data_IF_333029121700
#
_entry.id   IF_333029121700
#
_cell.length_a   1.000
_cell.length_b   1.000
_cell.length_c   1.000
_cell.angle_alpha   90.00
_cell.angle_beta   90.00
_cell.angle_gamma   90.00
#
_symmetry.space_group_name_H-M   'P 1'
#
loop_
_entity.id
_entity.type
_entity.pdbx_description
1 polymer ?
#
# COMPACT_ATOMS: atom_id res chain seq x y z
N UNK A 1 -18.89 -15.86 -20.30
CA UNK A 1 -18.02 -15.31 -20.94
C UNK A 1 -16.68 -15.13 -20.41
N UNK A 2 -15.97 -16.34 -20.96
CA UNK A 2 -14.65 -16.81 -20.10
C UNK A 2 -13.31 -15.94 -20.11
N UNK A 3 -12.86 -16.25 -19.18
CA UNK A 3 -11.60 -15.32 -18.47
C UNK A 3 -10.45 -15.73 -19.27
N UNK A 4 -10.58 -17.19 -19.80
CA UNK A 4 -9.58 -17.55 -20.74
C UNK A 4 -9.10 -16.61 -22.67
N UNK A 5 -10.78 -15.87 -22.59
CA UNK A 5 -10.56 -15.57 -23.69
C UNK A 5 -10.36 -14.23 -24.16
N UNK A 6 -9.95 -13.72 -22.64
CA UNK A 6 -9.43 -12.13 -22.96
C UNK A 6 -8.17 -11.76 -22.96
N UNK A 7 -7.93 -12.75 -22.47
CA UNK A 7 -5.91 -12.60 -22.92
C UNK A 7 -5.49 -12.65 -24.18
N UNK A 8 -6.03 -13.04 -25.14
CA UNK A 8 -5.52 -13.60 -26.05
C UNK A 8 -5.83 -12.60 -27.29
N UNK A 9 -6.75 -11.05 -27.26
CA UNK A 9 -6.54 -9.87 -27.82
C UNK A 9 -5.38 -9.07 -27.95
N UNK A 10 -4.71 -9.21 -26.81
CA UNK A 10 -3.89 -8.17 -26.04
C UNK A 10 -2.43 -7.96 -27.16
N UNK A 11 -1.88 -9.51 -27.55
CA UNK A 11 -0.56 -9.88 -28.36
C UNK A 11 -0.67 -9.39 -29.56
N UNK A 12 -1.23 -8.68 -30.05
CA UNK A 12 -0.94 -8.51 -31.44
C UNK A 12 -1.23 -6.92 -31.60
N UNK A 13 -0.19 -5.97 -31.37
CA UNK A 13 -0.27 -4.62 -31.92
C UNK A 13 1.64 -4.13 -30.60
N UNK A 14 2.46 -4.95 -30.92
CA UNK A 14 3.80 -4.26 -30.71
C UNK A 14 4.82 -4.71 -32.31
N UNK A 15 4.79 -3.38 -32.81
CA UNK A 15 5.81 -3.50 -33.91
C UNK A 15 7.32 -3.04 -33.76
N UNK A 16 8.14 -4.07 -34.08
CA UNK A 16 9.78 -3.49 -34.47
C UNK A 16 10.33 -2.75 -33.83
N UNK A 17 10.70 -2.20 -32.93
CA UNK A 17 12.07 -1.40 -33.01
C UNK A 17 13.55 -1.63 -33.46
N UNK A 18 14.39 -1.62 -34.33
CA UNK A 18 16.10 -1.90 -34.44
C UNK A 18 16.80 -0.90 -33.48
N UNK A 19 17.95 -1.69 -32.86
CA UNK A 19 18.46 -1.52 -31.96
C UNK A 19 20.13 -1.38 -33.05
N UNK A 20 20.20 0.21 -32.96
CA UNK A 20 21.46 0.42 -33.66
C UNK A 20 22.43 0.37 -33.12
N UNK A 21 23.02 -0.68 -33.29
CA UNK A 21 25.15 -0.71 -32.45
C UNK A 21 26.00 0.15 -32.95
N UNK A 22 26.78 0.77 -32.07
CA UNK A 22 27.90 1.47 -32.18
C UNK A 22 28.63 0.60 -31.37
N UNK A 23 29.97 0.00 -32.60
CA UNK A 23 31.06 -0.77 -32.66
C UNK A 23 32.43 0.45 -31.80
N UNK A 24 32.97 -0.43 -31.18
CA UNK A 24 34.33 0.06 -30.05
C UNK A 24 35.87 -0.78 -30.82
N UNK A 25 36.82 -0.49 -30.99
CA UNK A 25 37.38 -1.63 -31.61
C UNK A 25 38.11 -2.93 -30.45
N UNK A 26 38.60 -3.41 -31.06
CA UNK A 26 39.73 -4.66 -30.57
C UNK A 26 41.58 -4.43 -30.49
N UNK A 27 42.11 -4.43 -29.25
CA UNK A 27 43.34 -4.10 -28.99
C UNK A 27 44.63 -5.13 -28.34
N UNK A 28 44.45 -6.26 -28.82
CA UNK A 28 46.13 -6.79 -27.55
C UNK A 28 46.35 -6.87 -26.19
N UNK A 29 46.79 -8.19 -26.66
CA UNK A 29 47.28 -9.17 -25.54
C UNK A 29 48.75 -8.82 -25.04
N UNK A 30 49.56 -8.86 -23.96
CA UNK A 30 50.49 -8.94 -23.77
C UNK A 30 50.65 -10.32 -22.49
N UNK A 31 51.75 -11.50 -22.79
CA UNK A 31 51.97 -12.17 -21.50
C UNK A 31 53.11 -11.87 -20.60
N UNK A 32 53.59 -12.30 -19.76
CA UNK A 32 54.84 -12.00 -18.91
C UNK A 32 54.55 -13.19 -17.85
N UNK A 33 55.20 -14.31 -17.94
CA UNK A 33 55.58 -15.51 -16.93
C UNK A 33 56.59 -14.91 -15.98
N UNK A 34 56.41 -14.82 -15.15
CA UNK A 34 57.19 -15.56 -13.80
C UNK A 34 57.98 -16.52 -12.81
N UNK A 35 58.63 -17.53 -12.70
CA UNK A 35 58.82 -18.21 -12.50
C UNK A 35 59.25 -18.51 -11.22
N UNK A 36 58.80 -19.77 -10.55
CA UNK A 36 59.75 -20.12 -9.46
C UNK A 36 60.10 -20.02 -7.68
N UNK A 37 59.76 -20.57 -6.67
CA UNK A 37 60.71 -21.47 -5.69
C UNK A 37 59.80 -21.95 -4.26
N UNK A 38 59.91 -22.80 -3.88
CA UNK A 38 59.47 -23.45 -2.81
C UNK A 38 60.36 -23.02 -1.76
N UNK A 39 59.36 -23.52 -0.99
CA UNK A 39 59.55 -24.03 0.67
C UNK A 39 58.23 -24.27 1.56
N UNK A 40 58.31 -25.53 2.30
CA UNK A 40 57.03 -26.65 3.28
C UNK A 40 57.51 -25.86 4.45
N UNK A 41 56.40 -25.56 4.87
CA UNK A 41 56.51 -25.26 6.62
C UNK A 41 55.19 -25.68 6.91
N UNK A 42 54.76 -26.13 8.27
CA UNK A 42 53.59 -26.90 8.66
C UNK A 42 52.78 -26.19 9.61
N UNK A 43 51.78 -26.83 9.25
CA UNK A 43 50.29 -26.52 10.38
C UNK A 43 49.98 -25.09 11.59
N UNK A 44 49.59 -24.29 10.73
CA UNK A 44 48.01 -24.64 11.73
C UNK A 44 46.84 -24.08 10.94
N UNK A 45 46.03 -24.76 11.32
CA UNK A 45 44.65 -24.96 10.57
C UNK A 45 43.88 -24.42 11.17
N UNK A 46 44.18 -22.64 10.92
CA UNK A 46 43.28 -21.39 11.81
C UNK A 46 41.77 -22.19 10.74
N UNK A 47 40.81 -23.06 11.14
CA UNK A 47 40.08 -22.62 10.18
C UNK A 47 38.84 -22.04 10.83
N UNK A 48 39.05 -20.34 10.26
CA UNK A 48 37.89 -19.78 9.97
C UNK A 48 37.06 -20.42 8.96
N UNK A 49 35.64 -21.01 9.31
CA UNK A 49 34.82 -21.34 8.91
C UNK A 49 34.60 -20.06 8.21
N UNK A 50 35.19 -19.38 7.29
CA UNK A 50 33.81 -18.87 6.10
C UNK A 50 32.82 -19.30 5.88
N UNK A 51 31.92 -19.07 6.28
CA UNK A 51 30.41 -19.76 6.19
C UNK A 51 30.08 -19.21 4.81
N UNK A 52 30.22 -20.07 3.75
CA UNK A 52 30.18 -19.83 2.43
C UNK A 52 28.46 -19.54 2.28
N UNK A 53 28.34 -18.40 2.55
CA UNK A 53 26.64 -17.75 2.05
C UNK A 53 26.60 -18.01 0.63
N UNK A 54 25.95 -18.91 -0.31
CA UNK A 54 25.24 -19.09 -1.21
C UNK A 54 24.42 -18.57 -2.05
N UNK A 55 23.86 -17.81 -2.90
CA UNK A 55 23.45 -17.20 -3.60
C UNK A 55 22.40 -18.00 -4.40
N UNK A 56 21.28 -19.11 -4.09
CA UNK A 56 20.46 -19.68 -5.22
C UNK A 56 19.72 -19.21 -5.79
N UNK A 57 18.90 -18.12 -5.28
CA UNK A 57 17.91 -17.55 -6.45
C UNK A 57 17.80 -16.01 -5.90
N UNK A 58 17.72 -15.34 -6.65
CA UNK A 58 17.19 -13.53 -6.16
C UNK A 58 15.54 -13.09 -7.79
N UNK A 59 15.08 -12.93 -6.92
CA UNK A 59 13.82 -12.31 -7.53
C UNK A 59 13.84 -11.22 -7.13
N UNK A 60 12.60 -10.49 -8.33
CA UNK A 60 12.24 -9.39 -7.46
C UNK A 60 10.74 -9.30 -6.89
N UNK A 61 10.23 -8.82 -5.95
CA UNK A 61 8.81 -9.61 -5.48
C UNK A 61 8.43 -8.01 -4.82
N UNK A 62 7.13 -8.02 -4.73
CA UNK A 62 6.13 -6.87 -4.27
C UNK A 62 6.30 -5.86 -3.10
N UNK A 63 6.37 -5.35 -2.81
CA UNK A 63 6.20 -4.21 -1.46
C UNK A 63 6.00 -5.00 -0.36
N UNK A 64 6.46 -4.78 0.38
CA UNK A 64 5.51 -5.27 1.72
C UNK A 64 6.33 -4.92 3.13
N UNK A 65 5.42 -3.92 3.96
CA UNK A 65 5.97 -3.37 5.28
C UNK A 65 6.45 -4.10 6.40
N UNK A 66 7.54 -4.39 6.68
CA UNK A 66 8.11 -4.84 7.80
C UNK A 66 8.63 -3.71 9.26
N UNK A 67 9.06 -4.29 10.52
CA UNK A 67 9.63 -3.74 10.98
C UNK A 67 10.96 -4.61 11.18
N UNK A 68 11.82 -4.39 12.16
CA UNK A 68 12.72 -5.03 12.49
C UNK A 68 12.50 -5.63 13.94
N UNK A 69 13.03 -6.66 14.37
CA UNK A 69 13.35 -7.61 15.29
C UNK A 69 14.41 -6.97 16.38
N UNK A 70 14.37 -7.01 17.42
CA UNK A 70 15.50 -6.61 17.95
C UNK A 70 16.50 -7.74 18.13
N UNK A 71 17.77 -6.76 17.78
CA UNK A 71 19.52 -7.31 17.52
C UNK A 71 19.32 -7.54 16.47
N UNK A 72 18.38 -7.12 15.36
CA UNK A 72 18.65 -7.75 13.91
C UNK A 72 19.84 -6.91 13.43
N UNK A 73 20.20 -7.87 11.78
CA UNK A 73 21.40 -6.95 11.65
C UNK A 73 21.18 -7.21 10.46
N UNK A 74 21.64 -5.84 9.63
CA UNK A 74 21.35 -5.19 8.44
C UNK A 74 22.47 -5.21 7.29
N UNK A 75 23.15 -5.85 6.05
CA UNK A 75 23.74 -6.14 5.55
C UNK A 75 23.55 -5.59 3.93
N UNK A 76 24.91 -4.88 3.52
CA UNK A 76 25.05 -4.14 2.33
C UNK A 76 24.98 -5.26 1.18
N UNK A 77 25.39 -6.27 1.28
CA UNK A 77 24.84 -7.49 0.01
C UNK A 77 23.95 -8.68 0.64
N UNK A 78 23.37 -9.17 0.03
CA UNK A 78 22.84 -10.14 -0.79
C UNK A 78 23.28 -11.66 0.15
N UNK A 79 25.04 -11.56 0.07
CA UNK A 79 25.26 -12.77 0.82
C UNK A 79 25.88 -12.43 2.37
N UNK A 80 25.06 -11.43 2.90
CA UNK A 80 25.49 -11.45 4.20
C UNK A 80 26.68 -11.06 4.89
N UNK A 81 27.63 -11.09 4.02
CA UNK A 81 29.02 -10.95 4.49
C UNK A 81 29.66 -9.45 4.85
N UNK A 82 29.25 -8.29 4.27
CA UNK A 82 29.73 -7.47 4.24
C UNK A 82 29.01 -6.04 4.56
N UNK A 83 29.38 -5.05 5.51
CA UNK A 83 28.53 -4.03 5.46
C UNK A 83 27.27 -3.89 6.79
N UNK A 84 27.86 -4.77 7.51
CA UNK A 84 27.13 -5.23 8.82
C UNK A 84 26.51 -3.88 9.34
N UNK A 85 25.22 -3.55 9.84
CA UNK A 85 25.02 -2.58 10.13
C UNK A 85 24.13 -2.90 11.61
N UNK A 86 23.75 -2.23 12.50
CA UNK A 86 22.70 -3.24 13.69
C UNK A 86 21.47 -2.03 14.06
N UNK A 87 20.59 -3.48 13.66
CA UNK A 87 19.41 -2.71 13.34
C UNK A 87 18.88 -1.85 14.44
N UNK A 88 19.44 -1.85 16.15
CA UNK A 88 18.57 -0.93 16.94
C UNK A 88 18.67 0.31 16.68
N UNK A 89 19.39 1.58 15.66
CA UNK A 89 19.43 2.25 14.85
C UNK A 89 17.89 2.96 14.35
N UNK A 90 17.67 1.67 13.93
CA UNK A 90 16.13 1.61 13.26
C UNK A 90 14.81 1.13 13.87
N UNK A 91 14.97 1.41 14.92
CA UNK A 91 13.61 0.18 15.82
C UNK A 91 12.29 1.00 15.42
N UNK A 92 11.84 2.50 14.58
CA UNK A 92 10.92 2.96 14.54
C UNK A 92 10.57 3.33 13.09
N UNK A 93 11.83 2.39 12.12
CA UNK A 93 12.08 2.70 10.80
C UNK A 93 10.62 1.18 10.38
N UNK A 94 10.06 1.95 9.18
CA UNK A 94 9.26 0.31 8.89
C UNK A 94 10.35 0.25 7.13
N UNK A 95 10.14 -0.91 6.96
CA UNK A 95 11.03 -1.06 5.91
C UNK A 95 10.12 -1.99 4.83
N UNK A 96 10.56 -1.55 3.45
CA UNK A 96 9.90 -2.63 2.38
C UNK A 96 10.50 -3.20 1.60
N UNK A 97 10.01 -4.60 1.77
CA UNK A 97 11.04 -5.44 0.67
C UNK A 97 10.27 -5.51 -0.91
N UNK A 98 11.78 -5.42 -1.71
CA UNK A 98 11.17 -5.33 -3.11
C UNK A 98 12.06 -6.54 -4.00
N UNK A 99 13.27 -7.24 -3.30
CA UNK A 99 14.08 -8.35 -3.66
C UNK A 99 13.81 -9.66 -2.88
N UNK A 100 13.65 -10.53 -3.04
CA UNK A 100 14.06 -11.87 -1.92
C UNK A 100 15.69 -13.13 -2.55
N UNK A 101 16.06 -13.51 -1.59
CA UNK A 101 17.01 -13.95 -1.88
C UNK A 101 17.02 -15.31 -1.36
N UNK A 102 16.92 -16.45 -1.79
CA UNK A 102 17.44 -17.94 -1.42
C UNK A 102 18.68 -18.11 -1.12
N UNK A 103 18.69 -18.26 0.09
CA UNK A 103 20.65 -18.39 0.17
C UNK A 103 20.80 -20.16 0.80
N UNK A 104 21.99 -20.40 0.89
CA UNK A 104 22.43 -21.78 1.53
C UNK A 104 23.90 -20.93 2.28
N UNK A 105 22.92 -21.65 3.71
CA UNK A 105 24.39 -21.05 4.95
C UNK A 105 24.79 -21.97 5.46
N UNK A 106 25.45 -22.73 5.50
CA UNK A 106 25.86 -23.94 6.40
C UNK A 106 25.30 -25.21 6.01
N UNK A 107 24.80 -24.95 4.44
CA UNK A 107 23.57 -26.42 3.41
C UNK A 107 22.34 -25.88 4.09
N UNK A 108 22.34 -24.97 5.31
CA UNK A 108 20.68 -24.45 5.28
C UNK A 108 19.92 -23.66 4.18
N UNK A 109 18.85 -24.02 3.93
CA UNK A 109 18.22 -22.96 3.10
C UNK A 109 17.90 -21.91 3.68
N UNK A 110 17.71 -20.26 3.58
CA UNK A 110 17.27 -19.37 4.16
C UNK A 110 17.12 -17.97 3.35
N UNK A 111 15.92 -17.27 3.74
CA UNK A 111 15.47 -16.05 3.00
C UNK A 111 16.04 -15.25 3.55
N UNK A 112 16.27 -13.97 2.70
CA UNK A 112 17.05 -12.84 3.05
C UNK A 112 16.07 -12.03 2.23
N UNK A 113 15.76 -10.76 2.42
CA UNK A 113 14.82 -9.80 2.09
C UNK A 113 15.86 -8.44 1.58
N UNK A 114 16.06 -7.79 0.60
CA UNK A 114 16.62 -6.65 -0.31
C UNK A 114 15.24 -5.66 0.83
N UNK A 115 15.88 -5.05 1.68
CA UNK A 115 14.83 -3.89 2.39
C UNK A 115 15.18 -2.33 2.20
N UNK A 116 14.08 -1.76 1.28
CA UNK A 116 14.53 0.11 1.73
C UNK A 116 13.12 0.38 2.53
N UNK A 117 14.21 1.60 3.15
CA UNK A 117 13.41 1.92 4.28
C UNK A 117 12.18 3.21 3.59
N UNK A 118 11.05 3.29 4.37
CA UNK A 118 10.19 4.51 3.83
C UNK A 118 10.64 5.77 3.75
N UNK A 119 11.31 5.88 4.16
CA UNK A 119 12.00 7.07 3.34
C UNK A 119 12.95 7.55 2.50
N UNK A 120 13.45 6.18 1.93
CA UNK A 120 14.13 5.70 0.33
C UNK A 120 15.14 6.02 0.94
N UNK A 121 15.62 6.75 2.09
CA UNK A 121 17.41 7.05 2.88
C UNK A 121 18.08 5.71 2.36
N UNK A 122 17.73 4.24 2.97
CA UNK A 122 18.31 3.41 3.44
C UNK A 122 18.05 1.86 2.82
N UNK A 123 18.75 1.37 2.55
CA UNK A 123 18.47 -0.40 1.18
C UNK A 123 19.24 -1.49 1.46
N UNK A 124 19.39 -2.21 2.35
CA UNK A 124 20.09 -3.18 3.37
C UNK A 124 19.25 -4.79 2.57
N UNK A 125 19.89 -5.66 2.74
CA UNK A 125 20.03 -6.98 3.37
C UNK A 125 19.20 -7.87 4.63
N UNK A 126 18.32 -8.34 4.62
CA UNK A 126 17.86 -9.05 5.66
C UNK A 126 17.79 -10.35 5.98
N UNK A 127 18.10 -11.35 6.93
CA UNK A 127 17.24 -12.40 7.34
C UNK A 127 15.72 -12.23 7.61
N UNK A 128 14.43 -12.56 6.88
CA UNK A 128 13.66 -13.01 6.99
C UNK A 128 12.72 -13.39 8.30
N UNK A 129 13.73 -14.05 9.24
CA UNK A 129 13.49 -14.50 10.30
C UNK A 129 13.98 -13.03 11.52
N UNK A 130 14.62 -12.01 10.93
CA UNK A 130 14.62 -10.57 11.69
C UNK A 130 13.64 -10.05 11.34
N UNK A 131 12.73 -10.17 10.81
CA UNK A 131 11.59 -9.19 10.32
C UNK A 131 10.78 -9.07 11.38
N UNK A 132 9.30 -8.31 11.95
CA UNK A 132 8.58 -8.70 12.48
C UNK A 132 7.36 -7.72 11.36
N UNK A 133 6.12 -8.19 11.35
CA UNK A 133 5.04 -7.27 11.10
C UNK A 133 5.08 -6.10 11.40
N UNK A 134 4.77 -5.01 10.53
CA UNK A 134 4.41 -3.60 11.56
C UNK A 134 3.41 -3.45 11.81
N UNK A 135 2.14 -4.55 12.18
CA UNK A 135 1.37 -4.62 12.91
C UNK A 135 1.90 -5.43 14.60
N UNK A 136 2.95 -5.26 14.72
CA UNK A 136 3.54 -6.12 16.29
C UNK A 136 3.31 -4.78 17.07
N UNK A 137 2.81 -5.15 18.26
CA UNK A 137 2.54 -4.71 19.13
C UNK A 137 4.08 -3.90 20.20
N UNK A 138 5.14 -4.87 19.77
CA UNK A 138 6.64 -4.26 19.81
C UNK A 138 6.93 -3.17 18.77
N UNK A 139 6.35 -2.76 18.11
CA UNK A 139 6.86 -1.72 17.05
C UNK A 139 5.95 -0.14 17.09
N UNK A 140 6.37 0.50 18.04
CA UNK A 140 5.31 1.79 18.00
C UNK A 140 5.34 2.91 17.25
N UNK A 141 4.41 3.24 16.20
CA UNK A 141 4.67 4.33 15.61
C UNK A 141 3.65 5.29 15.88
N UNK A 142 2.67 5.15 17.36
CA UNK A 142 1.91 6.02 17.86
C UNK A 142 2.38 7.09 18.04
N UNK A 143 1.63 8.19 17.28
CA UNK A 143 1.87 9.81 17.29
C UNK A 143 1.62 10.23 18.96
N UNK A 144 2.79 10.82 18.93
CA UNK A 144 2.58 11.97 20.32
C UNK A 144 1.48 12.22 21.00
N UNK A 145 0.66 13.13 20.09
CA UNK A 145 -0.54 13.90 20.55
C UNK A 145 -1.70 12.71 20.50
N UNK A 146 -1.60 11.38 20.23
CA UNK A 146 -2.81 10.49 19.96
C UNK A 146 -2.69 10.23 21.74
N UNK A 147 -1.98 10.50 22.33
CA UNK A 147 -1.78 9.99 23.85
C UNK A 147 -2.55 8.45 24.13
N UNK A 148 -3.43 8.72 25.33
CA UNK A 148 -4.42 7.62 25.35
C UNK A 148 -5.68 7.55 24.75
N UNK A 149 -6.06 8.23 24.12
CA UNK A 149 -7.38 9.03 23.73
C UNK A 149 -7.96 7.73 23.08
N UNK A 150 -7.33 7.23 22.03
CA UNK A 150 -7.98 6.02 20.64
C UNK A 150 -7.36 4.83 20.97
N UNK A 151 -6.65 4.71 21.97
CA UNK A 151 -6.02 3.04 22.46
C UNK A 151 -7.22 2.10 22.18
N UNK A 152 -8.90 2.24 22.78
CA UNK A 152 -10.29 1.76 22.93
C UNK A 152 -10.60 1.95 21.46
N UNK A 153 -10.33 2.98 20.89
CA UNK A 153 -11.41 3.05 19.44
C UNK A 153 -11.25 1.79 18.27
N UNK A 154 -12.47 1.15 18.34
CA UNK A 154 -13.36 0.62 17.27
C UNK A 154 -13.36 1.84 15.98
N UNK A 155 -12.58 1.52 15.00
CA UNK A 155 -12.65 1.71 13.79
C UNK A 155 -13.56 0.90 12.39
N UNK A 156 -14.29 1.64 12.11
CA UNK A 156 -15.12 0.51 10.72
C UNK A 156 -14.40 1.36 9.43
N UNK A 157 -14.15 0.20 7.99
CA UNK A 157 -14.04 1.56 6.89
C UNK A 157 -15.13 0.68 6.15
N UNK A 158 -15.39 1.61 5.32
CA UNK A 158 -16.56 1.28 4.20
C UNK A 158 -15.95 2.03 3.05
N UNK A 159 -15.78 1.26 1.93
CA UNK A 159 -15.13 1.75 0.78
C UNK A 159 -15.03 0.85 -0.64
N UNK A 160 -14.42 1.68 -1.08
CA UNK A 160 -14.03 0.89 -2.82
C UNK A 160 -12.51 -0.52 -2.42
N UNK A 161 -11.84 -0.46 -3.43
CA UNK A 161 -10.68 -1.08 -3.79
C UNK A 161 -9.74 -0.21 -2.63
N UNK A 162 -9.66 1.06 -2.64
CA UNK A 162 -8.35 1.86 -1.85
C UNK A 162 -8.65 1.67 -0.69
N UNK A 163 -9.80 1.73 0.46
CA UNK A 163 -9.13 1.31 1.75
C UNK A 163 -9.31 -0.17 1.97
N UNK A 164 -9.60 -0.88 1.20
CA UNK A 164 -9.26 -2.41 1.21
C UNK A 164 -7.62 -2.59 0.94
N UNK A 165 -7.32 -1.73 0.19
CA UNK A 165 -6.01 -1.76 0.26
C UNK A 165 -5.06 -2.98 -0.83
N UNK A 166 -6.00 -2.65 -2.25
CA UNK A 166 -5.96 -3.26 -3.51
C UNK A 166 -4.74 -2.14 -4.05
N UNK A 167 -3.68 -2.81 -5.09
CA UNK A 167 -2.84 -2.33 -5.68
C UNK A 167 -2.79 -2.21 -6.94
N UNK A 168 -3.96 -2.37 -7.42
CA UNK A 168 -4.32 -2.91 -9.02
C UNK A 168 -3.97 -4.33 -9.47
N UNK A 169 -3.31 -5.03 -9.00
CA UNK A 169 -2.77 -6.63 -8.82
C UNK A 169 -3.18 -7.26 -7.86
N UNK A 170 -2.87 -6.85 -6.71
CA UNK A 170 -2.90 -7.41 -5.39
C UNK A 170 -2.56 -6.84 -4.30
N UNK A 171 -3.55 -7.49 -3.49
CA UNK A 171 -4.15 -6.90 -2.03
C UNK A 171 -2.69 -7.34 -1.06
N UNK A 172 -2.45 -5.50 -0.83
CA UNK A 172 -1.08 -5.39 0.65
C UNK A 172 -1.81 -5.28 1.77
N UNK A 173 -1.11 -6.10 2.78
CA UNK A 173 -1.44 -6.52 3.94
C UNK A 173 -1.82 -5.39 5.08
N UNK A 174 -1.49 -3.56 4.83
CA UNK A 174 -1.71 -3.11 5.61
C UNK A 174 -2.27 -1.58 4.97
N UNK A 175 -3.52 -1.76 4.85
CA UNK A 175 -4.18 -0.90 4.44
C UNK A 175 -4.00 0.81 4.94
N UNK A 176 -4.49 1.89 4.47
CA UNK A 176 -4.46 2.85 4.93
C UNK A 176 -4.96 3.20 6.56
N UNK A 177 -6.07 2.47 6.08
CA UNK A 177 -7.33 2.39 7.72
C UNK A 177 -6.00 1.77 8.96
N UNK A 178 -5.70 0.73 8.40
CA UNK A 178 -4.87 0.40 9.57
C UNK A 178 -3.65 1.11 9.85
N UNK A 179 -2.72 1.69 8.62
CA UNK A 179 -1.86 2.37 9.01
C UNK A 179 -2.29 3.55 10.03
N UNK A 180 -3.24 4.62 9.72
CA UNK A 180 -4.15 5.22 10.54
C UNK A 180 -3.93 4.76 11.98
N UNK A 181 -5.06 3.48 12.71
CA UNK A 181 -4.88 2.61 13.37
C UNK A 181 -3.92 2.64 14.10
N UNK A 182 -2.37 2.41 13.37
CA UNK A 182 -1.57 2.50 13.95
C UNK A 182 -0.63 3.75 14.60
N UNK A 183 -0.87 4.71 13.63
CA UNK A 183 -0.31 5.41 14.59
C UNK A 183 -1.68 6.76 15.18
N UNK A 184 -2.69 5.84 15.68
CA UNK A 184 -3.44 6.58 16.33
C UNK A 184 -2.97 5.93 17.89
N UNK A 185 -2.28 4.40 17.56
CA UNK A 185 -2.25 2.69 18.76
C UNK A 185 -3.70 2.81 18.63
N UNK A 186 -4.17 2.28 17.66
CA UNK A 186 -5.47 1.58 17.75
C UNK A 186 -5.48 0.39 16.83
N UNK A 187 -4.31 -0.15 16.41
CA UNK A 187 -4.01 -0.74 15.33
C UNK A 187 -4.74 -1.98 15.40
N UNK A 188 -5.15 -2.91 16.16
CA UNK A 188 -6.20 -4.24 16.36
C UNK A 188 -7.53 -3.87 16.53
N UNK A 189 -7.78 -2.69 16.17
CA UNK A 189 -9.50 -2.34 16.73
C UNK A 189 -10.17 -2.27 15.23
N UNK A 190 -9.59 -2.48 14.01
CA UNK A 190 -10.09 -1.88 12.33
C UNK A 190 -11.08 -3.16 11.92
N UNK A 191 -12.27 -2.67 11.77
CA UNK A 191 -13.15 -3.34 10.87
C UNK A 191 -13.19 -2.82 10.00
N UNK A 192 -12.73 -4.10 8.88
CA UNK A 192 -13.09 -3.54 7.14
C UNK A 192 -13.64 -4.03 6.65
N UNK A 193 -14.55 -3.32 6.14
CA UNK A 193 -15.90 -3.67 5.42
C UNK A 193 -15.61 -3.29 3.91
N UNK A 194 -14.58 -2.43 3.19
CA UNK A 194 -14.52 -2.12 1.94
C UNK A 194 -14.28 -3.47 0.83
N UNK A 195 -14.59 -2.68 -0.38
CA UNK A 195 -14.60 -4.32 -1.17
C UNK A 195 -14.39 -3.58 -2.69
N UNK A 196 -13.71 -4.43 -3.46
CA UNK A 196 -13.18 -3.74 -4.59
C UNK A 196 -14.74 -3.37 -5.77
N UNK A 197 -14.31 -2.44 -6.39
CA UNK A 197 -15.11 -2.23 -7.47
C UNK A 197 -16.30 -1.45 -6.43
N UNK A 198 -16.29 -1.58 -5.45
CA UNK A 198 -17.79 -0.83 -5.31
C UNK A 198 -18.42 0.64 -5.53
N UNK A 199 -19.34 0.66 -5.51
CA UNK A 199 -20.33 1.99 -5.90
C UNK A 199 -21.04 2.39 -4.48
N UNK A 200 -21.52 4.33 -4.88
CA UNK A 200 -22.11 4.01 -4.02
C UNK A 200 -24.02 4.03 -4.23
N UNK A 201 -24.12 4.06 -5.70
CA UNK A 201 -25.21 3.25 -6.85
C UNK A 201 -26.11 2.18 -6.13
N UNK A 202 -24.87 1.48 -6.91
CA UNK A 202 -24.95 -0.06 -7.04
C UNK A 202 -25.31 -1.16 -5.85
N UNK A 203 -26.08 -2.22 -5.93
CA UNK A 203 -26.72 -2.56 -5.22
C UNK A 203 -25.94 -4.21 -4.68
N UNK A 204 -24.89 -4.54 -6.18
CA UNK A 204 -24.26 -5.92 -5.98
C UNK A 204 -23.75 -6.76 -4.60
N UNK A 205 -23.83 -8.22 -5.08
CA UNK A 205 -23.46 -8.89 -4.16
C UNK A 205 -22.02 -9.97 -5.36
N UNK A 206 -21.16 -10.27 -4.71
CA UNK A 206 -19.86 -11.03 -5.47
C UNK A 206 -19.71 -12.06 -4.44
N UNK A 207 -19.56 -13.20 -5.45
CA UNK A 207 -18.97 -14.36 -4.74
C UNK A 207 -17.53 -14.03 -4.98
N UNK A 208 -16.97 -14.32 -3.41
CA UNK A 208 -14.90 -14.10 -3.46
C UNK A 208 -15.07 -15.42 -2.68
N UNK A 209 -13.76 -16.20 -2.99
CA UNK A 209 -13.70 -17.32 -2.31
C UNK A 209 -14.84 -18.31 -2.00
N UNK A 210 -15.71 -18.63 -2.84
CA UNK A 210 -17.02 -19.55 -2.48
C UNK A 210 -17.98 -18.98 -1.82
N UNK A 211 -17.81 -17.67 -1.58
CA UNK A 211 -18.50 -17.22 -0.23
C UNK A 211 -19.19 -15.89 -1.00
N UNK A 212 -20.50 -15.83 -1.32
CA UNK A 212 -21.37 -14.35 -1.34
C UNK A 212 -21.06 -13.53 -0.33
N UNK A 213 -20.78 -12.35 -0.42
CA UNK A 213 -20.20 -10.87 0.05
C UNK A 213 -21.14 -9.55 -0.08
N UNK A 214 -21.52 -8.75 0.48
CA UNK A 214 -22.24 -7.58 -0.69
C UNK A 214 -20.83 -6.80 -0.74
N UNK A 215 -20.64 -6.29 -1.84
CA UNK A 215 -19.88 -5.46 -2.70
C UNK A 215 -20.21 -3.87 -2.43
N UNK A 216 -21.35 -3.72 -3.11
CA UNK A 216 -21.78 -1.81 -2.67
C UNK A 216 -22.09 -1.50 -1.91
N UNK A 217 -21.73 0.37 -1.41
CA UNK A 217 -21.60 0.88 -0.11
C UNK A 217 -23.27 0.10 0.51
N UNK A 218 -24.58 0.18 0.17
CA UNK A 218 -25.85 -0.34 0.38
C UNK A 218 -26.27 -1.53 0.73
N UNK A 219 -25.83 -2.88 0.11
CA UNK A 219 -25.36 -4.00 0.45
C UNK A 219 -24.48 -4.17 1.74
N UNK A 220 -23.33 -3.03 1.75
CA UNK A 220 -22.33 -3.68 2.73
C UNK A 220 -23.25 -3.35 4.15
N UNK A 221 -23.33 -1.71 4.35
CA UNK A 221 -24.08 -1.27 5.30
C UNK A 221 -25.45 -2.08 5.77
N UNK A 222 -26.10 -2.47 5.17
CA UNK A 222 -27.37 -3.41 5.24
C UNK A 222 -26.99 -4.80 5.89
N UNK A 223 -25.88 -5.52 5.81
CA UNK A 223 -25.38 -6.81 6.36
C UNK A 223 -24.45 -6.40 7.63
N UNK A 224 -23.96 -5.61 7.28
CA UNK A 224 -23.11 -5.06 8.64
C UNK A 224 -23.61 -4.35 9.91
N UNK A 225 -25.21 -4.34 9.81
CA UNK A 225 -25.45 -3.41 10.72
C UNK A 225 -25.25 -3.20 12.40
N UNK A 226 -24.80 -4.57 12.78
CA UNK A 226 -24.53 -5.08 13.88
C UNK A 226 -22.87 -4.80 14.44
N UNK A 227 -22.11 -4.88 13.25
CA UNK A 227 -20.62 -4.45 13.48
C UNK A 227 -20.56 -3.21 13.38
N UNK A 228 -21.34 -2.08 12.66
CA UNK A 228 -21.10 -0.91 12.52
C UNK A 228 -21.82 0.00 13.63
N UNK A 229 -22.84 -0.69 14.42
CA UNK A 229 -23.17 0.09 15.47
C UNK A 229 -22.25 -0.12 16.83
N UNK A 230 -21.33 -0.88 16.50
CA UNK A 230 -19.91 -0.97 17.96
C UNK A 230 -18.80 0.06 17.24
N UNK A 231 -18.72 0.53 16.63
CA UNK A 231 -17.95 1.90 15.76
C UNK A 231 -17.70 3.17 16.65
N UNK A 232 -16.68 3.02 16.78
CA UNK A 232 -16.18 4.40 17.82
C UNK A 232 -16.15 5.51 16.65
N UNK A 233 -15.48 5.20 15.37
CA UNK A 233 -15.09 6.04 14.49
C UNK A 233 -15.42 5.06 13.48
N UNK A 234 -15.89 5.82 11.88
CA UNK A 234 -16.44 5.29 10.54
C UNK A 234 -15.68 5.94 9.11
N UNK A 235 -14.91 5.67 9.28
CA UNK A 235 -13.86 6.01 7.64
C UNK A 235 -14.97 5.09 6.44
N UNK A 236 -15.37 6.34 5.89
CA UNK A 236 -15.96 6.13 4.51
C UNK A 236 -14.88 6.46 3.52
N UNK A 237 -14.71 5.84 2.28
CA UNK A 237 -14.06 5.84 0.93
C UNK A 237 -14.41 5.36 -0.30
N UNK A 238 -15.29 6.29 -0.81
CA UNK A 238 -15.95 5.66 -2.31
C UNK A 238 -16.29 6.82 -3.02
N UNK A 239 -16.81 6.56 -4.42
CA UNK A 239 -17.49 6.92 -5.24
C UNK A 239 -16.51 6.96 -6.39
N UNK A 240 -15.15 6.86 -5.92
CA UNK A 240 -14.38 7.01 -7.50
C UNK A 240 -15.05 5.69 -8.59
N UNK A 241 -15.24 4.99 -8.15
CA UNK A 241 -16.23 3.86 -8.95
C UNK A 241 -17.12 4.31 -9.90
N UNK A 242 -17.91 5.32 -9.37
CA UNK A 242 -19.42 5.84 -9.47
C UNK A 242 -18.45 6.82 -10.74
N UNK A 243 -17.75 7.32 -10.61
CA UNK A 243 -17.34 8.27 -11.79
C UNK A 243 -17.04 7.49 -12.90
N UNK A 244 -16.00 6.15 -12.92
CA UNK A 244 -15.75 5.71 -13.96
C UNK A 244 -16.78 5.34 -15.07
N UNK A 245 -16.28 5.13 -16.06
CA UNK A 245 -17.00 4.97 -17.63
C UNK A 245 -17.39 3.77 -17.18
N UNK A 246 -19.17 3.71 -17.85
CA UNK A 246 -19.84 2.30 -17.23
C UNK A 246 -19.92 1.86 -16.34
N UNK A 247 -19.77 2.94 -15.59
CA UNK A 247 -19.93 2.50 -13.77
C UNK A 247 -21.83 2.05 -13.96
N UNK A 248 -22.53 2.59 -14.51
CA UNK A 248 -24.20 2.69 -14.49
C UNK A 248 -24.89 3.29 -13.34
N UNK A 249 -23.88 4.31 -12.66
CA UNK A 249 -24.38 5.01 -11.52
C UNK A 249 -24.86 6.42 -11.88
N UNK A 250 -25.14 6.61 -13.32
CA UNK A 250 -25.67 7.59 -13.77
C UNK A 250 -25.38 9.12 -13.20
N UNK A 251 -26.17 9.72 -13.66
CA UNK A 251 -25.54 11.60 -13.61
C UNK A 251 -25.22 11.97 -11.85
N UNK A 252 -24.46 12.50 -11.71
CA UNK A 252 -24.28 13.04 -10.39
C UNK A 252 -24.91 13.69 -9.41
N UNK A 253 -26.00 13.67 -9.89
CA UNK A 253 -27.29 14.01 -8.85
C UNK A 253 -27.65 12.41 -8.45
N UNK A 254 -27.81 11.79 -9.26
CA UNK A 254 -28.17 10.49 -8.61
C UNK A 254 -27.25 9.61 -7.79
N UNK A 255 -26.00 10.04 -7.87
CA UNK A 255 -24.67 9.99 -7.11
C UNK A 255 -24.83 10.09 -5.67
N UNK A 256 -25.05 11.20 -5.86
CA UNK A 256 -24.94 12.08 -4.49
C UNK A 256 -26.34 12.06 -3.80
N UNK A 257 -27.75 11.57 -4.14
CA UNK A 257 -28.62 11.31 -3.24
C UNK A 257 -28.64 10.06 -2.67
N UNK A 258 -28.34 8.70 -3.37
CA UNK A 258 -27.69 7.67 -2.91
C UNK A 258 -26.85 7.70 -2.04
N UNK A 259 -25.86 8.41 -1.88
CA UNK A 259 -24.77 9.31 -0.89
C UNK A 259 -25.34 9.40 0.33
N UNK A 260 -26.36 10.26 0.00
CA UNK A 260 -27.11 10.88 1.29
C UNK A 260 -28.18 9.83 1.99
N UNK A 261 -29.17 9.29 1.12
CA UNK A 261 -29.15 8.11 1.95
C UNK A 261 -28.65 6.94 2.59
N UNK A 262 -27.60 6.49 2.03
CA UNK A 262 -26.35 5.71 2.90
C UNK A 262 -25.80 6.25 4.01
N UNK A 263 -25.36 7.49 4.07
CA UNK A 263 -24.96 8.66 5.36
C UNK A 263 -25.88 8.25 6.25
N UNK A 264 -27.49 8.62 6.25
CA UNK A 264 -28.16 8.72 7.05
C UNK A 264 -28.95 7.13 7.31
N UNK A 265 -28.42 6.14 6.44
CA UNK A 265 -28.36 5.05 7.18
C UNK A 265 -27.49 4.61 8.31
N UNK A 266 -26.30 5.11 7.46
CA UNK A 266 -25.43 4.50 8.98
C UNK A 266 -25.46 5.41 10.28
N UNK A 267 -25.61 7.07 10.09
CA UNK A 267 -25.98 7.83 11.57
C UNK A 267 -27.03 7.18 11.99
N UNK A 268 -28.44 6.80 11.46
CA UNK A 268 -29.23 5.69 12.16
C UNK A 268 -28.70 4.85 12.82
N UNK A 269 -28.07 3.66 12.66
CA UNK A 269 -27.03 2.55 12.90
C UNK A 269 -26.53 2.93 14.10
N UNK A 270 -25.63 3.87 13.53
CA UNK A 270 -24.68 4.42 14.92
C UNK A 270 -24.50 5.86 14.94
N UNK A 271 -25.89 6.26 15.73
CA UNK A 271 -25.96 8.01 16.08
C UNK A 271 -24.41 8.69 16.77
N UNK A 272 -23.70 7.85 17.78
CA UNK A 272 -22.72 8.57 18.02
C UNK A 272 -21.54 8.08 17.87
N UNK A 273 -21.01 7.40 16.15
CA UNK A 273 -19.85 7.15 15.80
C UNK A 273 -19.59 8.46 15.32
N UNK A 274 -18.05 9.25 15.14
CA UNK A 274 -17.58 9.91 14.11
C UNK A 274 -17.33 9.90 13.01
N UNK A 275 -18.08 9.88 11.93
CA UNK A 275 -18.03 9.74 10.49
C UNK A 275 -16.71 10.46 9.88
N UNK A 276 -16.02 10.02 9.31
CA UNK A 276 -14.97 10.61 8.25
C UNK A 276 -15.07 10.37 7.00
N UNK A 277 -16.21 11.50 5.75
CA UNK A 277 -16.17 11.36 4.96
C UNK A 277 -14.99 11.51 4.26
N UNK A 278 -14.14 10.50 3.27
CA UNK A 278 -13.00 10.95 2.95
C UNK A 278 -13.42 10.69 1.33
N UNK A 279 -12.86 12.17 0.51
CA UNK A 279 -12.84 12.07 -0.45
C UNK A 279 -12.17 11.34 -1.95
N UNK A 280 -12.51 10.78 -3.02
CA UNK A 280 -12.21 9.92 -3.66
C UNK A 280 -10.83 10.73 -4.18
N UNK A 281 -9.55 9.54 -4.05
CA UNK A 281 -7.91 9.95 -4.25
C UNK A 281 -7.95 10.25 -5.71
N UNK A 282 -7.13 11.27 -6.14
CA UNK A 282 -6.41 11.55 -7.23
C UNK A 282 -6.49 10.27 -8.67
N UNK A 283 -6.69 10.39 -9.24
CA UNK A 283 -7.07 9.20 -10.36
C UNK A 283 -6.32 9.73 -11.62
N UNK A 284 -5.67 8.73 -12.28
CA UNK A 284 -5.22 9.38 -13.93
C UNK A 284 -5.23 7.95 -14.84
N UNK A 285 -5.56 8.41 -16.26
CA UNK A 285 -6.22 7.57 -17.38
C UNK A 285 -4.51 6.53 -17.30
N UNK A 286 -4.90 5.44 -18.32
CA UNK A 286 -3.70 4.78 -18.80
C UNK A 286 -2.86 5.49 -19.47
N UNK A 287 -3.10 6.57 -20.10
CA UNK A 287 -2.46 7.74 -20.98
C UNK A 287 -1.72 8.57 -19.59
N UNK A 288 -1.45 8.18 -18.42
CA UNK A 288 -0.96 9.42 -17.39
C UNK A 288 -1.79 10.95 -17.01
N UNK A 289 -3.37 10.72 -17.85
CA UNK A 289 -3.79 12.00 -18.34
C UNK A 289 -4.58 12.26 -16.72
N UNK A 290 -4.27 13.26 -15.64
CA UNK A 290 -4.98 13.18 -14.41
C UNK A 290 -6.37 13.48 -14.96
N UNK A 291 -7.32 12.88 -13.83
CA UNK A 291 -9.17 13.02 -14.14
C UNK A 291 -9.44 13.86 -13.71
N UNK A 292 -9.13 14.93 -12.62
CA UNK A 292 -9.47 15.75 -12.27
C UNK A 292 -10.89 16.49 -13.00
N UNK A 293 -10.38 17.25 -14.22
CA UNK A 293 -11.18 17.72 -15.13
C UNK A 293 -11.59 16.76 -16.15
N UNK A 294 -11.12 15.75 -15.95
CA UNK A 294 -11.78 15.06 -17.55
C UNK A 294 -13.33 14.76 -17.08
N UNK A 295 -13.82 14.72 -18.29
CA UNK A 295 -15.65 14.10 -17.95
C UNK A 295 -15.74 13.13 -18.43
N UNK A 296 -16.56 11.96 -17.28
CA UNK A 296 -17.56 10.98 -17.90
C UNK A 296 -18.14 10.66 -18.77
N UNK A 297 -18.17 9.07 -19.13
CA UNK A 297 -19.36 8.85 -20.02
C UNK A 297 -20.98 9.64 -19.44
N UNK A 298 -21.32 10.25 -18.19
CA UNK A 298 -21.97 10.95 -17.30
C UNK A 298 -22.09 11.98 -17.95
N UNK A 299 -21.31 12.90 -17.97
CA UNK A 299 -21.26 14.23 -18.20
C UNK A 299 -20.38 15.27 -17.25
N UNK A 300 -20.00 14.39 -16.00
CA UNK A 300 -19.73 14.97 -14.69
C UNK A 300 -17.77 14.46 -14.50
N UNK A 301 -17.58 15.54 -14.12
CA UNK A 301 -15.59 15.39 -13.57
C UNK A 301 -15.74 14.58 -12.50
N UNK A 302 -14.33 14.20 -12.00
CA UNK A 302 -14.21 13.74 -10.58
C UNK A 302 -14.06 14.85 -9.64
N UNK A 303 -13.82 16.17 -9.55
CA UNK A 303 -13.76 17.31 -9.27
C UNK A 303 -15.02 17.62 -8.81
N UNK A 304 -16.02 17.36 -10.09
CA UNK A 304 -17.61 17.89 -9.41
C UNK A 304 -17.99 16.95 -8.79
N UNK A 305 -17.76 15.64 -8.17
CA UNK A 305 -18.04 14.71 -7.65
C UNK A 305 -17.33 14.76 -6.48
N UNK A 306 -16.39 15.34 -6.14
CA UNK A 306 -15.81 15.27 -4.79
C UNK A 306 -15.97 16.64 -4.49
N UNK A 307 -16.25 17.57 -5.16
CA UNK A 307 -17.37 18.81 -4.21
C UNK A 307 -18.44 19.06 -3.82
N UNK A 308 -19.14 17.72 -4.75
CA UNK A 308 -20.72 17.39 -4.35
C UNK A 308 -20.57 16.67 -3.13
N UNK A 309 -20.03 15.71 -2.63
CA UNK A 309 -19.40 14.69 -1.69
C UNK A 309 -19.14 15.76 -0.74
N UNK A 310 -18.33 15.94 -0.67
CA UNK A 310 -17.44 17.37 0.29
C UNK A 310 -18.72 18.38 0.70
N UNK A 311 -19.69 18.83 -0.25
CA UNK A 311 -21.12 19.60 0.20
C UNK A 311 -21.86 18.63 1.00
N UNK A 312 -22.27 17.31 0.86
CA UNK A 312 -23.06 16.88 1.63
C UNK A 312 -22.48 16.50 2.99
N UNK A 313 -20.93 15.95 2.56
CA UNK A 313 -20.60 15.68 4.24
C UNK A 313 -20.93 16.68 5.08
N UNK A 314 -20.23 17.80 4.91
CA UNK A 314 -20.53 19.34 5.85
C UNK A 314 -22.25 19.24 6.02
N UNK A 315 -22.84 18.91 5.18
CA UNK A 315 -24.51 19.42 5.38
C UNK A 315 -25.13 18.46 6.06
N UNK A 316 -24.49 17.23 6.28
CA UNK A 316 -24.82 16.06 7.39
C UNK A 316 -23.86 16.35 8.36
N UNK A 317 -23.14 17.02 9.16
CA UNK A 317 -22.09 16.83 9.52
C UNK A 317 -21.33 16.19 9.86
N UNK A 318 -20.86 15.58 9.04
CA UNK A 318 -19.90 14.50 8.98
C UNK A 318 -17.80 14.97 8.56
N UNK A 319 -17.37 14.61 9.29
CA UNK A 319 -16.20 15.49 9.09
C UNK A 319 -14.97 15.12 7.24
N UNK A 320 -15.29 15.85 7.10
CA UNK A 320 -13.98 15.57 5.79
C UNK A 320 -13.16 15.73 5.81
N UNK A 321 -12.39 14.44 4.62
CA UNK A 321 -11.00 14.15 4.52
C UNK A 321 -10.78 14.69 3.35
N UNK A 322 -9.71 15.62 2.82
CA UNK A 322 -9.24 15.49 1.55
C UNK A 322 -8.04 15.14 1.61
N UNK A 323 -7.30 14.13 0.66
CA UNK A 323 -5.87 13.49 1.02
C UNK A 323 -4.91 14.96 0.21
N UNK A 324 -6.00 15.71 -0.57
CA UNK A 324 -5.26 16.64 -1.55
C UNK A 324 -4.69 17.76 -0.90
N UNK A 325 -5.64 18.25 0.66
CA UNK A 325 -5.47 19.16 0.78
C UNK A 325 -4.50 18.85 2.22
N UNK A 326 -4.69 18.01 2.91
CA UNK A 326 -3.69 16.97 4.03
C UNK A 326 -2.35 16.77 3.92
N UNK A 327 -2.54 16.03 2.68
CA UNK A 327 -1.02 15.74 2.30
C UNK A 327 -1.06 15.71 0.34
N UNK A 328 -0.64 16.80 -0.09
CA UNK A 328 -0.23 17.73 -1.25
C UNK A 328 0.35 17.02 -1.88
N UNK A 329 1.42 16.50 -1.65
CA UNK A 329 3.02 15.93 -2.38
C UNK A 329 2.76 14.44 -2.09
N UNK A 330 1.82 13.91 -1.70
CA UNK A 330 2.13 12.38 -1.67
C UNK A 330 1.57 11.45 -2.81
N UNK A 331 0.54 12.20 -3.87
CA UNK A 331 0.46 11.48 -5.12
C UNK A 331 -0.38 12.77 -5.48
N UNK A 332 1.09 12.79 -7.08
CA UNK A 332 0.58 14.77 -8.17
C UNK A 332 1.18 13.81 -9.06
N UNK A 333 1.30 14.83 -10.31
CA UNK A 333 1.32 14.45 -11.48
C UNK A 333 2.76 14.07 -11.78
N UNK A 334 3.48 14.37 -11.32
CA UNK A 334 4.89 14.15 -10.79
C UNK A 334 5.36 13.11 -10.65
N UNK A 335 4.76 12.06 -9.42
CA UNK A 335 5.29 11.14 -8.96
C UNK A 335 3.77 10.16 -8.66
N UNK A 336 3.27 9.75 -9.59
CA UNK A 336 1.89 9.34 -9.56
C UNK A 336 2.11 7.54 -9.78
N UNK A 337 3.36 7.39 -11.20
CA UNK A 337 3.47 6.62 -11.40
C UNK A 337 4.76 5.20 -10.46
N UNK A 338 5.16 6.23 -9.21
CA UNK A 338 5.78 5.51 -7.93
C UNK A 338 4.99 5.65 -7.01
N UNK A 339 3.79 6.10 -7.06
CA UNK A 339 3.16 6.48 -5.33
C UNK A 339 1.81 5.54 -5.55
N UNK A 340 1.07 5.04 -7.04
CA UNK A 340 0.36 4.00 -7.59
C UNK A 340 0.91 3.20 -8.38
N UNK A 341 0.58 2.12 -7.50
CA UNK A 341 1.14 0.60 -7.94
C UNK A 341 0.99 0.09 -9.18
N UNK A 342 -0.52 0.53 -9.64
CA UNK A 342 -1.07 0.37 -11.22
C UNK A 342 -0.75 1.89 -12.29
N UNK A 343 -0.53 2.68 -11.56
CA UNK A 343 -0.06 4.21 -11.86
C UNK A 343 -1.27 5.28 -12.19
N UNK A 344 -1.85 4.53 -11.76
CA UNK A 344 -3.54 5.24 -12.15
C UNK A 344 -4.22 5.17 -10.84
N UNK A 345 -4.76 4.96 -9.87
CA UNK A 345 -5.52 4.83 -9.03
C UNK A 345 -4.75 4.17 -7.61
N UNK A 346 -4.89 3.22 -7.74
CA UNK A 346 -4.17 2.30 -6.50
C UNK A 346 -2.90 2.66 -5.74
N UNK A 347 -2.83 3.07 -4.63
CA UNK A 347 -1.84 3.18 -3.80
C UNK A 347 -0.86 2.21 -3.62
N UNK A 348 0.58 2.38 -3.71
CA UNK A 348 1.69 1.67 -3.59
C UNK A 348 1.53 1.40 -1.71
N UNK A 349 2.00 0.03 -1.23
CA UNK A 349 2.24 0.12 0.08
C UNK A 349 2.80 1.14 0.61
N UNK A 350 3.50 1.88 0.23
CA UNK A 350 4.20 2.98 0.64
C UNK A 350 3.42 4.38 0.85
N UNK A 351 2.61 4.61 -0.31
CA UNK A 351 1.55 5.54 -0.15
C UNK A 351 0.64 5.36 1.06
N UNK A 352 -0.02 4.49 1.15
CA UNK A 352 -0.74 3.77 1.81
C UNK A 352 -0.56 4.34 2.99
N UNK A 353 0.79 4.12 3.35
CA UNK A 353 1.54 4.53 4.45
C UNK A 353 1.90 5.82 5.24
N UNK A 354 1.51 6.82 4.12
CA UNK A 354 1.78 7.67 3.51
C UNK A 354 0.31 8.57 4.29
N UNK A 355 -0.55 8.01 3.59
CA UNK A 355 -1.97 8.51 3.64
C UNK A 355 -2.49 8.50 4.92
N UNK A 356 -2.57 6.88 5.55
CA UNK A 356 -2.86 6.80 7.13
C UNK A 356 -2.08 7.46 7.66
N UNK A 357 -0.97 8.05 7.62
CA UNK A 357 0.01 8.97 8.63
C UNK A 357 -0.70 10.60 8.66
N UNK A 358 -1.31 10.85 7.22
CA UNK A 358 -2.07 12.25 7.19
C UNK A 358 -3.47 12.31 7.76
N UNK A 359 -4.02 11.16 7.74
CA UNK A 359 -5.42 11.07 8.22
C UNK A 359 -4.85 11.05 9.75
N UNK A 360 -4.24 10.19 10.32
CA UNK A 360 -4.14 9.85 12.04
C UNK A 360 -3.73 11.55 12.37
N UNK A 361 -2.79 12.38 11.65
CA UNK A 361 -2.45 13.59 11.99
C UNK A 361 -4.00 14.59 11.88
N UNK A 362 -4.66 14.29 10.44
CA UNK A 362 -6.13 15.17 10.69
C UNK A 362 -6.89 14.65 11.84
N UNK A 363 -7.20 13.62 12.06
CA UNK A 363 -8.09 12.83 13.21
C UNK A 363 -7.44 13.52 14.75
N UNK A 364 -6.26 13.33 14.78
CA UNK A 364 -5.80 14.42 15.81
C UNK A 364 -5.84 15.90 15.90
N UNK A 365 -6.13 16.51 15.02
CA UNK A 365 -6.32 17.81 14.77
C UNK A 365 -7.98 18.33 14.49
N UNK A 366 -8.12 17.24 14.43
CA UNK A 366 -10.55 17.31 14.79
C UNK A 366 -10.44 17.06 15.83
N UNK A 367 -9.89 16.24 16.35
CA UNK A 367 -10.18 15.61 18.15
C UNK A 367 -9.60 16.34 19.08
N UNK A 368 -8.35 16.70 18.84
CA UNK A 368 -7.98 17.17 20.25
C UNK A 368 -7.62 18.97 20.59
N UNK A 369 -8.40 19.59 19.71
CA UNK A 369 -8.73 20.93 20.11
C UNK A 369 -8.35 21.24 21.38
N UNK A 370 -7.06 21.64 21.52
CA UNK A 370 -6.02 22.46 22.19
C UNK A 370 -4.91 23.39 21.74
#
# INVERSE_FOLDING_TARGET
MDVQQMIRQQLVAIGTMSLLAVALPAGQSHAATVTASGAAVTNTTKTTTSSTVTIKRLTSINAHPYALRAGATLYKTATLKSGKVAGSKFARTTWYRNEVATLSVKGKTRTAYRVTSANRQSTYWVLATQLKSVLSASFNLKLAGAGSTFTTTKIGVLGDSIPDGWDGSHFYHVSYPRWTAKYLGSAYKVTDDAFPDATIVGQRWKTWQGLSRPQDLGPVINANKKALAKMDMILINIGTNDYANGSGSGSLSNVIAHLKLRLKTVQKINPTATIYGILPLTRYGYNGINKAHVRNDQGYTLNQLRVAEQKLYRQMGIKVVNFNAIAPNVITDANHRYTLQDQILHPSAQTAQKLGYALAKKILADETNY
#
